data_IF_637083803265
#
_entry.id   IF_637083803265
#
_cell.length_a   1.000
_cell.length_b   1.000
_cell.length_c   1.000
_cell.angle_alpha   90.00
_cell.angle_beta   90.00
_cell.angle_gamma   90.00
#
_symmetry.space_group_name_H-M   'P 1'
#
loop_
_entity.id
_entity.type
_entity.pdbx_description
1 polymer ?
#
# COMPACT_ATOMS: atom_id res chain seq x y z
N UNK A 1 -1.75 3.57 -16.79
CA UNK A 1 -2.82 3.53 -15.73
C UNK A 1 -2.13 2.69 -14.59
N UNK A 2 -2.23 3.00 -13.24
CA UNK A 2 -1.67 2.67 -12.10
C UNK A 2 -2.90 1.41 -12.13
N UNK A 3 -2.19 -0.27 -12.12
CA UNK A 3 -3.13 -1.27 -11.53
C UNK A 3 -2.42 -1.92 -10.03
N UNK A 4 -3.12 -1.91 -9.53
CA UNK A 4 -2.95 -2.31 -7.76
C UNK A 4 -3.51 -3.52 -7.48
N UNK A 5 -2.75 -4.82 -6.85
CA UNK A 5 -3.30 -6.18 -6.59
C UNK A 5 -2.91 -6.69 -5.36
N UNK A 6 -4.03 -6.86 -4.82
CA UNK A 6 -3.70 -7.84 -3.38
C UNK A 6 -4.15 -9.42 -3.84
N UNK A 7 -3.14 -9.93 -3.58
CA UNK A 7 -3.48 -11.65 -3.65
C UNK A 7 -3.81 -11.65 -1.90
N UNK A 8 -5.09 -12.46 -1.74
CA UNK A 8 -5.59 -12.62 0.01
C UNK A 8 -4.50 -13.36 0.24
N UNK A 9 -4.09 -13.21 1.88
CA UNK A 9 -3.58 -13.64 2.82
C UNK A 9 -3.78 -15.07 2.94
N UNK A 10 -2.21 -15.52 2.82
CA UNK A 10 -1.94 -17.18 3.01
C UNK A 10 -1.25 -17.02 4.16
N UNK A 11 -0.93 -17.92 4.80
CA UNK A 11 -0.26 -18.73 6.32
C UNK A 11 0.65 -17.13 7.19
N UNK A 12 -0.37 -15.98 7.19
CA UNK A 12 0.02 -14.94 7.66
C UNK A 12 0.93 -14.24 6.70
N UNK A 13 1.02 -14.29 5.56
CA UNK A 13 1.73 -13.33 4.13
C UNK A 13 0.63 -12.34 3.64
N UNK A 14 0.97 -11.01 2.82
CA UNK A 14 -0.19 -10.65 1.91
C UNK A 14 0.37 -10.27 1.35
N UNK A 15 0.67 -10.18 -0.01
CA UNK A 15 0.97 -9.64 -1.28
C UNK A 15 0.49 -8.85 -1.77
N UNK A 16 1.12 -7.69 -2.61
CA UNK A 16 1.12 -6.49 -3.00
C UNK A 16 1.99 -6.17 -4.30
N UNK A 17 0.93 -6.05 -5.39
CA UNK A 17 1.40 -5.89 -7.04
C UNK A 17 1.20 -4.35 -7.39
N UNK A 18 1.99 -3.71 -7.94
CA UNK A 18 1.71 -2.61 -8.78
C UNK A 18 2.29 -2.84 -10.43
N UNK A 19 1.59 -2.11 -11.19
CA UNK A 19 1.76 -2.24 -12.99
C UNK A 19 1.50 -1.04 -13.29
N UNK A 20 2.17 -0.59 -14.07
CA UNK A 20 1.68 1.15 -14.81
C UNK A 20 1.92 1.04 -15.99
N UNK A 21 1.87 -0.37 -16.76
CA UNK A 21 1.82 -0.53 -18.17
C UNK A 21 3.23 -0.78 -18.78
N UNK A 22 4.03 -0.19 -17.76
CA UNK A 22 5.77 0.00 -18.29
C UNK A 22 6.53 -0.86 -17.17
N UNK A 23 6.35 -0.68 -16.10
CA UNK A 23 7.03 -1.33 -14.73
C UNK A 23 6.22 -1.99 -14.29
N UNK A 24 6.30 -3.40 -13.53
CA UNK A 24 5.86 -4.77 -12.79
C UNK A 24 6.61 -4.54 -11.35
N UNK A 25 6.03 -4.28 -10.05
CA UNK A 25 6.43 -4.63 -9.18
C UNK A 25 5.93 -5.18 -7.82
N UNK A 26 6.41 -6.41 -7.22
CA UNK A 26 5.49 -7.44 -6.73
C UNK A 26 6.48 -7.77 -5.17
N UNK A 27 5.81 -7.39 -4.17
CA UNK A 27 6.37 -7.64 -2.83
C UNK A 27 5.14 -8.47 -1.84
N UNK A 28 6.04 -8.91 -1.02
CA UNK A 28 4.70 -9.57 -0.07
C UNK A 28 5.55 -8.82 1.35
N UNK A 29 4.68 -8.52 2.72
CA UNK A 29 4.55 -8.42 3.95
C UNK A 29 4.38 -9.63 4.87
N UNK A 30 4.78 -9.75 6.08
CA UNK A 30 4.02 -10.64 6.91
C UNK A 30 3.60 -9.86 8.29
N UNK A 31 2.63 -10.57 8.53
CA UNK A 31 1.44 -10.13 9.74
C UNK A 31 2.24 -9.28 10.92
N UNK A 32 3.12 -10.65 11.30
CA UNK A 32 4.05 -10.11 12.33
C UNK A 32 5.43 -9.80 11.97
N UNK A 33 5.83 -8.92 12.54
CA UNK A 33 5.95 -7.98 13.36
C UNK A 33 4.64 -6.60 12.80
N UNK A 34 4.53 -6.51 11.58
CA UNK A 34 3.89 -5.39 10.41
C UNK A 34 2.66 -5.79 10.43
N UNK A 35 2.18 -5.92 11.67
CA UNK A 35 0.28 -5.88 11.36
C UNK A 35 -0.38 -4.44 11.27
N UNK A 36 0.20 -3.58 11.56
CA UNK A 36 -0.23 -2.50 11.07
C UNK A 36 -0.16 -2.25 9.46
N UNK A 37 0.35 -2.93 8.94
CA UNK A 37 1.05 -2.20 7.37
C UNK A 37 -0.12 -2.43 6.70
N UNK A 38 -1.18 -2.68 6.34
CA UNK A 38 -2.76 -2.80 5.51
C UNK A 38 -3.43 -1.58 6.17
N UNK A 39 -4.13 -1.44 7.68
CA UNK A 39 -4.21 -0.39 7.87
C UNK A 39 -3.89 1.06 8.01
N UNK A 40 -2.57 0.93 7.95
CA UNK A 40 -1.47 2.06 7.88
C UNK A 40 -1.48 2.50 6.17
N UNK A 41 -1.74 2.01 5.48
CA UNK A 41 -1.80 1.95 4.10
C UNK A 41 -2.95 2.89 3.49
N UNK A 42 -3.93 1.97 4.43
CA UNK A 42 -5.48 2.51 3.83
C UNK A 42 -5.42 4.30 4.58
N UNK A 43 -4.83 4.74 5.87
CA UNK A 43 -5.12 5.55 6.60
C UNK A 43 -3.88 6.86 5.62
N UNK A 44 -2.96 6.26 5.15
CA UNK A 44 -1.91 6.97 4.50
C UNK A 44 -2.86 7.46 3.06
N UNK A 45 -3.22 6.70 2.65
CA UNK A 45 -4.21 7.19 1.50
C UNK A 45 -5.44 8.19 1.86
N UNK A 46 -6.20 7.76 3.03
CA UNK A 46 -7.28 8.63 3.23
C UNK A 46 -6.46 9.86 3.50
N UNK A 47 -5.51 10.48 4.34
CA UNK A 47 -4.75 11.54 4.72
C UNK A 47 -4.23 12.28 3.36
N UNK A 48 -4.18 11.68 2.49
CA UNK A 48 -3.56 12.03 1.20
C UNK A 48 -4.53 12.29 0.02
N UNK A 49 -5.30 11.66 0.23
CA UNK A 49 -6.74 11.89 -0.88
C UNK A 49 -7.32 13.28 -0.58
N UNK A 50 -7.60 13.79 0.74
CA UNK A 50 -8.08 15.02 0.62
C UNK A 50 -7.34 16.29 0.26
N UNK A 51 -8.36 17.55 0.22
CA UNK A 51 -7.93 18.87 -0.31
C UNK A 51 -6.53 18.88 0.53
N UNK A 52 -5.41 19.40 0.18
CA UNK A 52 -4.25 19.72 0.30
C UNK A 52 -3.76 21.30 0.04
N UNK A 53 -3.59 22.29 1.03
CA UNK A 53 -2.70 23.36 0.64
C UNK A 53 -1.03 23.38 1.30
N UNK A 54 -0.39 22.18 0.29
CA UNK A 54 0.95 22.26 0.58
C UNK A 54 1.17 21.14 0.34
N UNK A 55 2.85 20.65 0.11
CA UNK A 55 3.42 19.36 -0.06
C UNK A 55 3.08 18.45 0.79
N UNK A 56 3.05 16.98 1.17
CA UNK A 56 2.45 16.13 2.14
C UNK A 56 3.13 14.85 1.45
N UNK A 57 3.76 14.13 2.62
CA UNK A 57 4.99 12.68 2.23
C UNK A 57 4.22 12.11 3.29
N UNK A 58 4.17 11.14 3.02
CA UNK A 58 4.19 10.15 3.68
C UNK A 58 4.95 8.33 3.15
N UNK A 59 5.11 7.81 4.40
CA UNK A 59 6.10 6.57 3.99
C UNK A 59 5.33 5.31 4.94
N UNK A 60 5.16 4.47 4.07
CA UNK A 60 4.81 2.84 4.77
C UNK A 60 6.00 1.92 4.35
N UNK A 61 6.11 1.33 5.84
CA UNK A 61 7.33 0.09 6.03
C UNK A 61 6.21 -1.00 5.67
N UNK A 62 6.76 -2.22 4.72
CA UNK A 62 6.28 -3.12 4.00
C UNK A 62 7.48 -4.01 3.88
N UNK A 63 7.58 -5.12 5.01
CA UNK A 63 8.63 -5.95 4.95
C UNK A 63 7.87 -7.91 4.77
N UNK A 64 9.09 -8.35 5.05
CA UNK A 64 9.21 -9.84 4.71
C UNK A 64 9.97 -10.30 4.96
N UNK A 65 11.26 -9.79 5.78
CA UNK A 65 12.25 -9.99 6.60
C UNK A 65 12.97 -11.59 6.03
N UNK A 66 14.05 -11.14 5.02
CA UNK A 66 14.94 -9.99 5.46
C UNK A 66 14.59 -8.86 4.51
N UNK A 67 13.90 -8.80 3.66
CA UNK A 67 13.39 -7.92 2.61
C UNK A 67 12.06 -6.94 3.21
N UNK A 68 13.08 -5.26 2.98
CA UNK A 68 12.14 -4.38 3.77
C UNK A 68 12.00 -3.42 2.39
N UNK A 69 11.19 -3.08 2.41
CA UNK A 69 10.51 -1.92 1.47
C UNK A 69 10.16 -0.61 2.74
N UNK A 70 10.30 0.71 1.65
CA UNK A 70 9.21 1.90 2.02
C UNK A 70 8.46 2.09 0.81
N UNK A 71 6.98 2.24 1.11
CA UNK A 71 6.13 3.02 -0.05
C UNK A 71 6.23 4.54 0.45
N UNK A 72 6.90 4.98 -0.30
CA UNK A 72 6.74 6.66 0.00
C UNK A 72 6.04 7.54 -1.06
N UNK A 73 4.79 7.83 -0.79
CA UNK A 73 4.03 8.38 -1.44
C UNK A 73 4.06 10.20 -1.02
N UNK A 74 3.69 10.86 -1.89
CA UNK A 74 4.75 12.50 -2.05
C UNK A 74 3.47 13.23 -2.91
N UNK A 75 2.62 14.08 -2.42
CA UNK A 75 1.48 14.82 -3.02
C UNK A 75 2.03 15.97 -3.13
N UNK A 76 1.66 16.23 -4.37
CA UNK A 76 2.13 17.79 -4.38
C UNK A 76 0.88 18.39 -5.43
N UNK A 77 0.05 19.24 -5.00
CA UNK A 77 -1.01 19.63 -6.02
C UNK A 77 -2.42 18.65 -5.89
N UNK A 78 -2.15 18.76 -7.19
CA UNK A 78 -3.52 17.51 -7.92
C UNK A 78 -2.60 15.97 -8.05
N UNK A 79 -1.30 16.18 -7.96
CA UNK A 79 -0.39 15.08 -8.26
C UNK A 79 -0.13 14.14 -7.32
N UNK A 80 0.31 12.81 -7.07
CA UNK A 80 0.58 11.84 -6.38
C UNK A 80 1.52 11.21 -7.07
N UNK A 81 2.88 11.49 -6.25
CA UNK A 81 3.99 10.86 -6.77
C UNK A 81 4.02 9.19 -5.98
N UNK A 82 3.85 8.22 -6.29
CA UNK A 82 4.41 6.61 -5.37
C UNK A 82 5.98 6.10 -5.62
N UNK A 83 6.49 6.46 -4.54
CA UNK A 83 7.78 5.49 -4.69
C UNK A 83 8.44 4.62 -4.18
N UNK A 84 8.85 3.17 -4.53
CA UNK A 84 9.15 2.19 -3.38
C UNK A 84 10.75 1.58 -3.66
N UNK A 85 11.04 1.89 -2.16
CA UNK A 85 12.47 1.46 -1.86
C UNK A 85 12.63 0.39 -1.28
N UNK A 86 13.65 -0.41 -1.78
CA UNK A 86 14.33 -1.75 -1.37
C UNK A 86 15.02 -1.74 -0.49
N UNK A 87 15.46 -1.71 0.58
CA UNK A 87 16.46 -1.97 1.43
C UNK A 87 17.42 -3.00 1.59
N UNK A 88 18.31 -3.41 0.85
CA UNK A 88 19.35 -4.63 1.43
C UNK A 88 19.56 -5.39 2.64
N UNK A 89 19.24 -4.60 3.70
CA UNK A 89 19.02 -4.92 5.15
C UNK A 89 18.32 -4.27 5.84
N UNK A 90 17.71 -4.68 7.53
CA UNK A 90 16.74 -4.06 8.20
C UNK A 90 17.45 -2.50 8.65
N UNK A 91 18.91 -2.47 8.09
CA UNK A 91 19.54 -1.34 9.01
C UNK A 91 18.79 -0.21 8.25
N UNK A 92 18.68 -0.11 6.75
CA UNK A 92 17.13 0.77 6.17
C UNK A 92 18.33 1.69 5.59
N UNK A 93 20.02 1.51 5.64
CA UNK A 93 20.59 2.91 4.88
C UNK A 93 20.41 3.43 3.81
N UNK A 94 19.89 5.04 3.58
CA UNK A 94 19.95 5.24 2.61
C UNK A 94 20.62 5.38 1.70
N UNK A 95 21.79 5.11 1.56
CA UNK A 95 23.28 4.71 0.88
C UNK A 95 23.00 3.70 0.12
N UNK A 96 21.93 2.82 0.36
CA UNK A 96 22.46 1.76 -0.28
C UNK A 96 21.07 1.25 -0.81
N UNK A 97 19.91 2.07 -0.39
CA UNK A 97 18.10 2.07 -1.03
C UNK A 97 18.61 2.02 -2.59
N UNK A 98 17.50 0.93 -2.75
CA UNK A 98 17.24 0.93 -4.72
C UNK A 98 15.87 1.58 -4.89
N UNK A 99 15.55 2.36 -5.95
CA UNK A 99 14.15 2.63 -6.19
C UNK A 99 13.98 1.72 -7.02
N UNK A 100 12.43 0.61 -6.66
CA UNK A 100 12.65 -0.60 -7.49
C UNK A 100 11.29 0.09 -8.45
N UNK A 101 10.47 0.96 -7.89
CA UNK A 101 8.92 1.22 -8.72
C UNK A 101 8.88 2.91 -8.27
N UNK A 102 8.28 3.41 -9.20
CA UNK A 102 7.96 4.64 -9.79
C UNK A 102 6.83 4.54 -10.22
N UNK A 103 6.02 5.68 -9.55
CA UNK A 103 4.68 6.28 -10.31
C UNK A 103 4.00 7.25 -10.67
N UNK A 104 4.00 8.70 -10.79
CA UNK A 104 3.23 9.84 -11.01
C UNK A 104 2.41 10.22 -11.70
N UNK A 105 1.15 10.11 -11.14
CA UNK A 105 -0.38 10.33 -11.92
C UNK A 105 -0.85 11.52 -10.57
N UNK A 106 -2.15 11.59 -11.37
CA UNK A 106 -3.20 12.24 -10.06
C UNK A 106 -3.60 11.82 -9.02
N UNK A 107 -3.76 12.19 -8.21
CA UNK A 107 -4.01 11.30 -6.79
C UNK A 107 -5.32 10.69 -6.81
N UNK A 108 -6.00 11.45 -7.71
CA UNK A 108 -8.13 10.76 -7.43
C UNK A 108 -7.63 9.08 -8.35
N UNK A 109 -6.80 9.19 -9.83
CA UNK A 109 -6.17 8.24 -10.19
C UNK A 109 -5.69 6.96 -9.23
N UNK A 110 -4.51 7.28 -8.44
CA UNK A 110 -3.76 6.67 -7.69
C UNK A 110 -4.56 5.95 -6.64
N UNK A 111 -5.51 6.37 -6.44
CA UNK A 111 -6.60 6.12 -4.77
C UNK A 111 -7.54 5.36 -5.41
N UNK A 112 -7.77 5.94 -6.52
CA UNK A 112 -9.15 4.94 -7.25
C UNK A 112 -8.53 3.61 -7.64
N UNK A 113 -7.31 3.49 -8.00
CA UNK A 113 -6.82 2.00 -8.04
C UNK A 113 -6.67 0.76 -6.59
N UNK A 114 -6.24 1.78 -5.70
CA UNK A 114 -6.13 1.54 -4.29
C UNK A 114 -7.22 0.85 -4.31
N UNK A 115 -8.43 1.46 -4.46
CA UNK A 115 -10.10 1.27 -3.63
C UNK A 115 -10.70 0.48 -4.71
N UNK A 116 -10.22 0.01 -6.04
CA UNK A 116 -10.57 -1.53 -6.51
C UNK A 116 -10.19 -2.35 -5.74
N UNK A 117 -9.07 -2.20 -5.45
CA UNK A 117 -8.35 -3.50 -4.82
C UNK A 117 -8.54 -3.74 -3.26
N UNK A 118 -8.81 -2.52 -2.71
CA UNK A 118 -9.32 -2.44 -0.87
C UNK A 118 -10.99 -3.25 -1.55
N UNK A 119 -11.42 -3.13 -2.31
CA UNK A 119 -12.97 -3.71 -2.63
C UNK A 119 -13.17 -5.13 -3.11
N UNK A 120 -12.04 -5.63 -3.59
CA UNK A 120 -11.95 -6.95 -3.98
C UNK A 120 -11.55 -7.39 -2.62
N UNK A 121 -10.71 -6.91 -2.04
CA UNK A 121 -9.94 -7.56 -0.23
C UNK A 121 -10.60 -7.41 0.32
N UNK A 122 -11.91 -7.00 0.56
CA UNK A 122 -13.09 -6.33 1.24
C UNK A 122 -14.20 -8.01 1.08
N UNK A 123 -14.37 -7.86 -0.70
CA UNK A 123 -15.43 -8.52 -0.99
C UNK A 123 -14.78 -9.90 -0.82
N UNK A 124 -13.62 -10.51 -1.29
CA UNK A 124 -13.00 -11.99 -0.82
C UNK A 124 -13.23 -12.66 0.58
N UNK A 125 -12.62 -11.70 1.75
CA UNK A 125 -12.56 -11.60 2.81
C UNK A 125 -13.17 -12.91 3.98
N UNK A 126 -14.21 -12.91 3.54
CA UNK A 126 -15.08 -14.34 4.24
C UNK A 126 -14.73 -15.87 3.30
N UNK A 127 -14.74 -15.54 1.86
CA UNK A 127 -14.54 -16.74 1.17
C UNK A 127 -12.65 -17.11 1.58
N UNK A 128 -12.13 -16.92 1.64
CA UNK A 128 -10.82 -16.63 1.42
C UNK A 128 -9.94 -16.69 3.01
N UNK A 129 -11.29 -16.78 4.28
CA UNK A 129 -10.37 -17.06 5.67
C UNK A 129 -9.58 -15.75 6.14
N UNK A 130 -10.04 -14.66 5.59
CA UNK A 130 -8.79 -13.60 6.02
C UNK A 130 -8.32 -13.74 7.28
N UNK A 131 -8.82 -13.46 8.31
CA UNK A 131 -8.77 -13.37 9.25
C UNK A 131 -7.89 -14.30 9.93
N UNK A 132 -8.34 -15.93 9.82
CA UNK A 132 -7.25 -16.89 9.90
C UNK A 132 -6.50 -16.96 8.97
N UNK A 133 -6.16 -16.54 8.02
CA UNK A 133 -5.34 -16.25 7.17
C UNK A 133 -4.00 -15.75 7.17
N UNK A 134 -4.86 -14.42 7.74
CA UNK A 134 -3.58 -13.14 8.15
C UNK A 134 -3.48 -13.22 9.22
N UNK A 135 -3.90 -13.83 10.38
CA UNK A 135 -4.15 -13.69 12.12
C UNK A 135 -4.28 -12.06 12.35
N UNK A 136 -5.26 -11.65 11.59
CA UNK A 136 -5.92 -9.91 12.45
C UNK A 136 -7.45 -9.81 11.20
N UNK A 137 -8.51 -9.55 11.79
CA UNK A 137 -9.15 -8.88 11.56
C UNK A 137 -9.05 -7.60 10.22
N UNK A 138 -9.90 -7.96 9.53
CA UNK A 138 -9.90 -7.22 8.53
C UNK A 138 -9.80 -5.78 8.76
N UNK A 139 -9.29 -4.39 8.84
CA UNK A 139 -9.21 -2.79 8.95
C UNK A 139 -10.75 -2.04 8.69
N UNK A 140 -11.89 -2.71 8.97
CA UNK A 140 -13.17 -2.12 8.78
C UNK A 140 -12.95 -0.41 8.63
N UNK A 141 -12.45 -0.17 9.84
CA UNK A 141 -12.58 1.46 9.61
C UNK A 141 -11.77 2.41 8.93
N UNK A 142 -10.77 1.93 8.97
CA UNK A 142 -9.45 2.71 7.74
C UNK A 142 -10.60 2.02 6.40
N UNK A 143 -11.07 1.47 6.06
CA UNK A 143 -11.31 0.88 5.06
C UNK A 143 -12.59 1.70 4.66
N UNK A 144 -13.44 1.92 5.58
CA UNK A 144 -14.66 3.03 5.23
C UNK A 144 -14.68 4.33 5.25
N UNK A 145 -13.67 4.71 5.93
CA UNK A 145 -13.01 5.86 5.97
C UNK A 145 -12.93 6.38 4.41
N UNK A 146 -11.62 5.78 4.29
CA UNK A 146 -11.13 5.82 2.77
C UNK A 146 -12.01 5.64 1.68
N UNK A 147 -13.08 4.58 1.51
CA UNK A 147 -14.16 4.52 0.82
C UNK A 147 -15.03 6.04 1.03
N UNK A 148 -15.15 6.57 2.06
CA UNK A 148 -15.80 8.09 2.00
C UNK A 148 -14.95 9.08 1.77
N UNK A 149 -13.72 8.96 1.74
CA UNK A 149 -12.71 10.29 0.68
C UNK A 149 -13.08 10.16 -0.90
N UNK A 150 -12.74 8.82 -0.27
CA UNK A 150 -12.19 8.67 -2.54
C UNK A 150 -13.82 8.27 -3.21
N UNK A 151 -14.96 8.43 -2.52
CA UNK A 151 -16.77 8.01 -3.41
C UNK A 151 -17.04 9.69 -3.51
#
# INVERSE_FOLDING_TARGET
MLEVSFNSPQCGWMSIGFDDGVTEFHTTTAHAPHAGALPELMRILTELSGDSTGPRERSLKWNRDPEEFDFRFVREGDKMLLQIYQYPTDDRSFAERELVFTHLDSAENVCEAFAVTFDQLYADRETDEFEFNWRQPFPFTEYEEFKKRVS
#
